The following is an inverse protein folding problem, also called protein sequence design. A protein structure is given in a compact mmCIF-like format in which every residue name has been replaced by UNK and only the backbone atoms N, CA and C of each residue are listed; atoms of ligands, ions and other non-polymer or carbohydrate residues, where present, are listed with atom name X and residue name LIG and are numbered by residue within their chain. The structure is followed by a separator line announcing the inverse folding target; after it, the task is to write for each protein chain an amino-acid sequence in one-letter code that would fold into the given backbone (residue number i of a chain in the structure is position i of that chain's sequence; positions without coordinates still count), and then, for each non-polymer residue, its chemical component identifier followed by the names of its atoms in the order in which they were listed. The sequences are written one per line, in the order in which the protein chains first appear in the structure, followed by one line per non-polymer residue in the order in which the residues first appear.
data_IF_925996765134
#
_entry.id   IF_925996765134
#
_cell.length_a   1.000
_cell.length_b   1.000
_cell.length_c   1.000
_cell.angle_alpha   90.00
_cell.angle_beta   90.00
_cell.angle_gamma   90.00
#
_symmetry.space_group_name_H-M   'P 1'
#
loop_
_entity.id
_entity.type
_entity.pdbx_description
1 polymer ?
#
# COMPACT_ATOMS: atom_id res chain seq x y z
N UNK A 1 37.66 16.46 -41.25
CA UNK A 1 37.95 15.14 -40.52
C UNK A 1 38.20 14.88 -38.86
N UNK A 2 38.82 15.81 -38.43
CA UNK A 2 39.06 15.91 -36.97
C UNK A 2 37.70 16.55 -36.16
N UNK A 3 36.97 16.90 -36.71
CA UNK A 3 35.67 17.44 -35.76
C UNK A 3 34.42 16.41 -35.17
N UNK A 4 34.65 15.41 -36.31
CA UNK A 4 33.09 14.25 -36.06
C UNK A 4 33.76 12.97 -35.20
N UNK A 5 35.24 12.90 -34.98
CA UNK A 5 35.90 11.83 -34.18
C UNK A 5 35.90 12.24 -32.88
N UNK A 6 36.00 13.74 -32.46
CA UNK A 6 35.79 13.64 -31.31
C UNK A 6 34.48 14.09 -30.58
N UNK A 7 33.35 13.86 -31.38
CA UNK A 7 31.71 14.17 -30.86
C UNK A 7 31.67 12.74 -30.48
N UNK A 8 32.00 11.51 -31.11
CA UNK A 8 31.78 10.14 -31.22
C UNK A 8 32.57 9.44 -30.34
N UNK A 9 34.18 9.97 -29.50
CA UNK A 9 33.85 9.72 -28.34
C UNK A 9 33.99 9.89 -27.17
N UNK A 10 32.81 11.30 -27.20
CA UNK A 10 32.17 12.11 -26.05
C UNK A 10 30.91 11.04 -26.17
N UNK A 11 30.20 10.72 -26.90
CA UNK A 11 29.17 10.10 -27.18
C UNK A 11 29.59 8.13 -26.53
N UNK A 12 30.41 7.95 -26.93
CA UNK A 12 31.16 6.28 -26.33
C UNK A 12 31.14 6.59 -24.92
N UNK A 13 31.98 7.41 -24.34
CA UNK A 13 31.78 7.73 -22.93
C UNK A 13 30.64 7.76 -22.28
N UNK A 14 29.47 8.83 -22.64
CA UNK A 14 28.00 8.85 -22.11
C UNK A 14 27.30 7.68 -22.10
N UNK A 15 27.94 6.73 -23.45
CA UNK A 15 27.32 5.40 -23.20
C UNK A 15 27.53 4.45 -22.38
N UNK A 16 28.89 4.59 -22.58
CA UNK A 16 29.71 3.48 -21.30
C UNK A 16 29.29 4.44 -20.07
N UNK A 17 28.99 5.26 -19.46
CA UNK A 17 28.38 5.10 -18.55
C UNK A 17 27.03 5.23 -18.12
N UNK A 18 26.05 5.37 -19.33
CA UNK A 18 25.01 4.64 -19.11
C UNK A 18 24.48 3.16 -18.76
N UNK A 19 25.99 2.56 -18.73
CA UNK A 19 25.61 1.03 -18.47
C UNK A 19 25.54 0.94 -16.61
N UNK A 20 26.18 1.78 -15.85
CA UNK A 20 25.40 1.69 -14.82
C UNK A 20 24.01 1.93 -14.46
N UNK A 21 23.57 2.35 -15.12
CA UNK A 21 21.78 2.49 -14.95
C UNK A 21 21.04 1.86 -15.75
N UNK A 22 21.89 1.33 -16.84
CA UNK A 22 21.11 0.19 -17.72
C UNK A 22 21.21 -1.10 -16.60
N UNK A 23 22.42 -1.37 -15.73
CA UNK A 23 22.81 -2.49 -14.78
C UNK A 23 22.36 -2.19 -13.73
N UNK A 24 21.97 -0.97 -13.11
CA UNK A 24 20.55 -0.89 -12.06
C UNK A 24 19.03 -0.97 -12.56
N UNK A 25 18.92 -0.51 -13.75
CA UNK A 25 17.61 -1.14 -14.27
C UNK A 25 17.85 -2.83 -14.70
N UNK A 26 18.47 -3.20 -14.84
CA UNK A 26 19.05 -4.59 -14.96
C UNK A 26 19.29 -5.38 -13.54
N UNK A 27 19.22 -4.72 -12.54
CA UNK A 27 19.28 -5.18 -11.14
C UNK A 27 17.63 -5.46 -10.82
N UNK A 28 16.84 -4.24 -11.34
CA UNK A 28 15.37 -4.32 -11.53
C UNK A 28 14.62 -5.65 -11.94
N UNK A 29 15.46 -6.35 -12.80
CA UNK A 29 15.33 -7.24 -13.65
C UNK A 29 14.98 -8.55 -13.00
N UNK A 30 15.03 -8.62 -11.73
CA UNK A 30 14.84 -9.84 -10.95
C UNK A 30 13.50 -9.67 -10.37
N UNK A 31 12.86 -8.55 -10.11
CA UNK A 31 11.11 -8.09 -10.19
C UNK A 31 10.69 -7.92 -11.41
N UNK A 32 9.66 -8.89 -11.14
CA UNK A 32 8.16 -8.82 -12.28
C UNK A 32 7.41 -8.16 -12.05
N UNK A 33 7.39 -6.52 -11.47
CA UNK A 33 6.09 -6.09 -11.42
C UNK A 33 4.94 -6.07 -11.58
N UNK A 34 4.70 -6.61 -12.96
CA UNK A 34 3.33 -7.24 -14.02
C UNK A 34 3.52 -8.31 -13.45
N UNK A 35 4.10 -9.87 -13.20
CA UNK A 35 3.84 -10.82 -13.19
C UNK A 35 3.33 -11.11 -11.41
N UNK A 36 3.67 -10.05 -10.70
CA UNK A 36 3.18 -9.76 -9.59
C UNK A 36 2.25 -9.60 -9.40
N UNK A 37 1.47 -8.67 -10.09
CA UNK A 37 0.01 -7.81 -9.99
C UNK A 37 -0.98 -8.97 -11.19
N UNK A 38 -0.44 -9.57 -11.91
CA UNK A 38 -1.35 -11.08 -12.03
C UNK A 38 -1.59 -12.32 -11.37
N UNK A 39 -0.39 -11.96 -10.45
CA UNK A 39 -0.06 -13.42 -9.24
C UNK A 39 -1.10 -12.83 -7.84
N UNK A 40 -0.95 -12.03 -7.57
CA UNK A 40 -2.09 -11.28 -6.56
C UNK A 40 -3.40 -11.51 -7.15
N UNK A 41 -3.65 -11.39 -8.20
CA UNK A 41 -5.08 -11.98 -9.04
C UNK A 41 -5.46 -13.18 -8.66
N UNK A 42 -4.15 -13.87 -8.95
CA UNK A 42 -4.64 -15.68 -8.77
C UNK A 42 -4.97 -16.08 -7.38
N UNK A 43 -3.58 -15.34 -6.91
CA UNK A 43 -3.34 -15.66 -5.46
C UNK A 43 -4.29 -15.30 -4.13
N UNK A 44 -5.51 -14.44 -5.18
CA UNK A 44 -6.63 -14.23 -4.02
C UNK A 44 -7.12 -14.76 -3.08
N UNK A 45 -7.19 -15.14 -1.63
CA UNK A 45 -7.77 -15.46 -1.07
C UNK A 45 -9.44 -15.72 -0.89
N UNK A 46 -9.86 -17.07 -0.95
CA UNK A 46 -11.14 -17.53 -0.82
C UNK A 46 -12.01 -16.87 0.72
N UNK A 47 -12.06 -16.42 1.18
CA UNK A 47 -12.54 -16.26 2.59
C UNK A 47 -14.22 -15.50 2.46
N UNK A 48 -14.94 -16.19 3.60
CA UNK A 48 -16.27 -15.23 3.72
C UNK A 48 -16.36 -15.06 5.61
N UNK A 49 -17.85 -14.28 5.64
CA UNK A 49 -17.64 -14.28 6.87
C UNK A 49 -17.59 -14.97 8.02
N UNK A 50 -17.96 -16.45 7.70
CA UNK A 50 -17.90 -17.81 8.65
C UNK A 50 -16.21 -18.06 8.91
N UNK A 51 -15.77 -17.76 7.95
CA UNK A 51 -14.12 -17.78 8.20
C UNK A 51 -13.66 -16.74 8.63
N UNK A 52 -14.02 -15.32 8.65
CA UNK A 52 -13.73 -14.73 9.12
C UNK A 52 -13.74 -14.40 10.83
N UNK A 53 -14.98 -14.89 10.95
CA UNK A 53 -15.52 -14.90 12.54
C UNK A 53 -14.10 -16.02 13.16
N UNK A 54 -14.08 -17.38 12.26
CA UNK A 54 -12.85 -18.40 12.99
C UNK A 54 -11.74 -17.69 13.19
N UNK A 55 -11.51 -16.84 11.65
CA UNK A 55 -9.86 -16.62 11.87
C UNK A 55 -9.99 -15.35 13.46
N UNK A 56 -10.48 -14.60 13.51
CA UNK A 56 -10.85 -13.91 14.89
C UNK A 56 -10.62 -14.48 16.00
N UNK A 57 -11.69 -15.79 16.48
CA UNK A 57 -11.64 -16.10 16.96
C UNK A 57 -10.16 -16.78 17.73
N UNK A 58 -9.74 -17.44 16.24
CA UNK A 58 -8.43 -18.53 16.77
C UNK A 58 -7.32 -17.69 17.13
N UNK A 59 -7.22 -16.96 15.67
CA UNK A 59 -6.34 -16.30 15.97
C UNK A 59 -5.60 -14.93 16.53
N UNK A 60 -6.87 -14.68 16.82
CA UNK A 60 -6.30 -13.22 17.73
C UNK A 60 -7.25 -12.99 18.44
N UNK A 61 -8.46 -13.89 19.65
CA UNK A 61 -9.48 -13.86 20.52
C UNK A 61 -10.30 -13.21 20.47
N UNK A 62 -10.74 -12.55 19.70
CA UNK A 62 -11.91 -11.60 19.33
C UNK A 62 -12.93 -12.30 19.38
N UNK A 63 -14.05 -12.37 19.44
CA UNK A 63 -15.02 -12.85 19.72
C UNK A 63 -16.43 -11.90 18.81
N UNK A 64 -16.51 -11.99 17.25
CA UNK A 64 -17.06 -11.14 17.21
C UNK A 64 -18.94 -11.15 17.39
N UNK A 65 -19.51 -10.47 17.55
CA UNK A 65 -21.03 -10.05 17.48
C UNK A 65 -22.09 -10.69 16.35
N UNK A 66 -22.92 -11.61 16.70
CA UNK A 66 -23.85 -12.09 15.75
C UNK A 66 -24.51 -11.20 14.60
N UNK A 67 -23.87 -11.54 13.48
CA UNK A 67 -24.61 -10.72 12.48
C UNK A 67 -23.39 -8.97 12.24
N UNK A 68 -22.64 -9.01 12.65
CA UNK A 68 -21.70 -7.91 12.75
C UNK A 68 -20.43 -8.09 11.96
N UNK A 69 -20.57 -9.29 11.17
CA UNK A 69 -19.50 -9.28 10.25
C UNK A 69 -19.70 -9.13 8.92
N UNK A 70 -19.39 -8.43 7.92
CA UNK A 70 -19.37 -8.45 6.69
C UNK A 70 -17.83 -8.09 5.76
N UNK A 71 -18.30 -8.22 4.65
CA UNK A 71 -16.84 -7.82 3.70
C UNK A 71 -16.94 -6.33 3.63
N UNK A 72 -15.88 -6.15 3.70
CA UNK A 72 -15.29 -4.72 2.87
C UNK A 72 -14.62 -4.54 1.66
N UNK A 73 -14.81 -4.07 0.77
CA UNK A 73 -14.39 -3.58 -0.52
C UNK A 73 -12.86 -4.56 -0.50
N UNK A 74 -12.29 -5.04 -1.54
CA UNK A 74 -11.06 -5.49 -1.48
C UNK A 74 -10.61 -6.34 -2.90
N UNK A 75 -9.67 -5.39 -3.13
CA UNK A 75 -8.51 -5.90 -4.47
C UNK A 75 -8.56 -7.06 -4.64
N UNK A 76 -7.16 -6.94 -4.17
CA UNK A 76 -6.18 -8.24 -4.07
C UNK A 76 -6.48 -9.04 -3.09
N UNK A 77 -6.72 -8.46 -1.67
CA UNK A 77 -6.78 -8.81 -0.18
C UNK A 77 -8.32 -9.38 0.13
N UNK A 78 -8.32 -9.54 0.93
CA UNK A 78 -10.22 -10.41 1.67
C UNK A 78 -9.95 -9.60 3.15
N UNK A 79 -10.68 -8.37 3.33
CA UNK A 79 -11.24 -7.57 4.57
C UNK A 79 -12.42 -8.17 4.81
N UNK A 80 -12.25 -7.72 6.03
CA UNK A 80 -13.87 -8.13 6.75
C UNK A 80 -13.82 -6.92 7.90
N UNK A 81 -14.86 -6.47 8.22
CA UNK A 81 -15.33 -5.73 9.12
C UNK A 81 -15.82 -6.62 10.45
N UNK A 82 -15.51 -6.50 11.61
CA UNK A 82 -16.23 -7.36 12.77
C UNK A 82 -16.14 -6.18 13.88
N UNK A 83 -17.69 -6.31 15.02
CA UNK A 83 -18.14 -5.32 16.22
C UNK A 83 -17.54 -6.95 17.06
N UNK A 84 -17.16 -6.75 18.38
CA UNK A 84 -17.27 -7.32 19.71
C UNK A 84 -17.17 -6.28 20.86
N UNK A 85 -17.54 -6.93 21.61
CA UNK A 85 -17.94 -6.67 23.25
C UNK A 85 -16.44 -6.46 23.99
N UNK A 86 -15.48 -7.58 23.68
CA UNK A 86 -14.15 -7.42 24.71
C UNK A 86 -13.06 -6.55 23.55
N UNK A 87 -12.75 -6.06 24.98
CA UNK A 87 -11.26 -5.48 24.04
C UNK A 87 -10.32 -6.46 24.21
N UNK A 88 -9.36 -6.70 23.20
CA UNK A 88 -7.81 -6.62 23.90
C UNK A 88 -7.00 -5.97 24.79
N UNK A 89 -6.54 -6.58 25.91
CA UNK A 89 -6.01 -5.62 27.38
C UNK A 89 -5.34 -4.45 26.62
N UNK A 90 -4.59 -4.87 25.31
CA UNK A 90 -3.64 -4.12 24.26
C UNK A 90 -4.51 -3.06 23.48
N UNK A 91 -5.59 -3.06 23.60
CA UNK A 91 -6.70 -1.92 23.34
C UNK A 91 -6.94 -0.91 24.06
N UNK A 92 -6.96 0.51 23.85
CA UNK A 92 -7.18 1.60 24.85
C UNK A 92 -8.40 2.27 23.87
N UNK A 93 -9.84 1.86 24.26
CA UNK A 93 -10.97 2.19 23.57
C UNK A 93 -11.36 3.29 23.15
N UNK A 94 -10.86 4.33 23.57
CA UNK A 94 -10.78 5.70 22.55
C UNK A 94 -9.85 6.17 21.80
N UNK A 95 -8.60 5.95 21.53
CA UNK A 95 -7.85 5.76 20.71
C UNK A 95 -7.90 5.28 19.30
N UNK A 96 -8.43 4.04 19.86
CA UNK A 96 -8.40 3.06 18.97
C UNK A 96 -9.36 2.88 18.42
N UNK A 97 -10.44 2.66 19.03
CA UNK A 97 -11.88 1.55 18.72
C UNK A 97 -13.64 2.10 18.59
N UNK A 98 -13.61 3.93 18.70
CA UNK A 98 -14.62 4.51 18.86
C UNK A 98 -15.61 4.37 17.77
N UNK A 99 -16.65 4.30 17.34
CA UNK A 99 -17.63 4.62 16.34
C UNK A 99 -18.22 6.08 17.47
N UNK A 100 -18.83 7.05 17.10
CA UNK A 100 -19.43 8.03 17.60
C UNK A 100 -20.84 7.42 17.50
N UNK A 101 -21.69 6.74 18.77
CA UNK A 101 -22.70 6.38 19.13
C UNK A 101 -22.59 4.84 19.27
N UNK A 102 -21.86 4.37 19.55
CA UNK A 102 -21.95 2.78 19.90
C UNK A 102 -22.22 2.53 21.65
N UNK A 103 -22.60 1.56 21.89
CA UNK A 103 -22.66 1.28 23.91
C UNK A 103 -21.40 1.12 24.13
N UNK A 104 -21.03 1.65 25.29
CA UNK A 104 -20.14 1.81 26.02
C UNK A 104 -19.17 -0.05 25.89
N UNK A 105 -17.78 -0.29 26.02
CA UNK A 105 -17.45 -1.14 25.67
C UNK A 105 -17.32 -2.02 24.06
N UNK A 106 -17.63 -1.25 23.03
CA UNK A 106 -17.98 -1.51 22.04
C UNK A 106 -16.67 -1.64 21.14
N UNK A 107 -15.95 -2.60 20.77
CA UNK A 107 -14.83 -2.43 19.54
C UNK A 107 -14.96 -2.77 18.12
N UNK A 108 -13.98 -2.50 17.59
CA UNK A 108 -14.78 -2.67 16.04
C UNK A 108 -12.87 -3.00 15.51
N UNK A 109 -13.39 -3.74 14.39
CA UNK A 109 -11.99 -4.57 13.83
C UNK A 109 -11.91 -4.81 12.61
N UNK A 110 -10.98 -4.45 11.89
CA UNK A 110 -10.62 -5.69 10.26
C UNK A 110 -9.78 -6.36 10.73
N UNK A 111 -10.56 -7.92 10.20
CA UNK A 111 -9.65 -8.75 10.08
C UNK A 111 -9.38 -9.07 8.18
N UNK A 112 -8.21 -8.95 8.50
CA UNK A 112 -7.66 -8.47 6.69
C UNK A 112 -6.65 -10.29 6.47
N UNK A 113 -7.14 -10.81 5.40
CA UNK A 113 -6.30 -11.62 5.06
C UNK A 113 -5.44 -10.85 3.61
N UNK A 114 -4.29 -11.08 3.84
CA UNK A 114 -3.56 -11.13 2.28
C UNK A 114 -3.35 -11.93 1.48
N UNK A 115 -3.67 -11.40 0.37
CA UNK A 115 -3.02 -12.02 -1.06
C UNK A 115 -1.98 -12.76 -0.78
N UNK A 116 -1.47 -13.89 -1.92
CA UNK A 116 -0.83 -14.84 -1.93
C UNK A 116 0.90 -14.43 -2.02
N UNK A 117 0.60 -13.00 -2.79
CA UNK A 117 2.26 -12.62 -3.23
C UNK A 117 2.83 -11.78 -1.84
N UNK A 118 1.92 -10.91 -1.40
CA UNK A 118 2.45 -10.31 0.29
C UNK A 118 2.25 -11.60 1.22
N UNK A 119 1.67 -12.52 1.41
CA UNK A 119 1.94 -13.45 2.25
C UNK A 119 3.99 -14.44 2.22
N UNK A 120 3.95 -14.07 0.97
CA UNK A 120 5.09 -14.66 0.72
C UNK A 120 6.32 -13.71 1.53
N UNK A 121 6.14 -12.45 1.49
CA UNK A 121 6.86 -11.26 1.99
C UNK A 121 6.29 -10.56 3.56
N UNK A 122 6.89 -11.60 4.68
CA UNK A 122 6.47 -10.38 5.74
C UNK A 122 7.03 -9.75 5.93
N UNK A 123 8.55 -9.18 5.85
CA UNK A 123 9.25 -8.18 6.07
C UNK A 123 8.43 -7.03 5.43
N UNK A 124 7.47 -7.05 3.91
CA UNK A 124 6.89 -5.78 3.32
C UNK A 124 5.56 -5.85 4.58
N UNK A 125 4.87 -6.71 5.29
CA UNK A 125 3.92 -6.79 6.10
C UNK A 125 4.26 -5.94 7.58
N UNK A 126 5.83 -6.09 7.72
CA UNK A 126 6.60 -5.55 9.22
C UNK A 126 6.94 -4.25 8.91
N UNK A 127 7.39 -3.76 7.60
CA UNK A 127 7.43 -2.19 6.84
C UNK A 127 5.94 -1.91 7.15
N UNK A 128 5.07 -2.29 6.70
CA UNK A 128 3.82 -1.44 6.77
C UNK A 128 3.28 -1.22 8.13
N UNK A 129 3.78 -2.40 9.45
CA UNK A 129 3.19 -2.10 10.36
C UNK A 129 4.03 -0.91 10.97
N UNK A 130 5.55 -0.47 10.61
CA UNK A 130 6.24 0.18 11.26
C UNK A 130 5.92 1.48 11.29
N UNK A 131 5.76 1.60 9.64
CA UNK A 131 4.96 2.98 9.23
C UNK A 131 3.60 3.77 9.81
N UNK A 132 2.64 2.45 10.40
CA UNK A 132 1.60 2.85 10.61
C UNK A 132 1.95 3.59 12.31
N UNK A 133 2.94 2.61 12.94
CA UNK A 133 3.41 3.53 14.15
C UNK A 133 3.78 5.00 14.20
N UNK A 134 4.47 4.94 13.11
CA UNK A 134 6.00 6.36 13.12
C UNK A 134 4.21 7.41 12.67
N UNK A 135 3.34 6.93 11.63
CA UNK A 135 2.21 7.56 11.67
C UNK A 135 1.32 8.34 12.75
N UNK A 136 1.12 7.51 13.43
CA UNK A 136 0.63 6.87 14.80
C UNK A 136 0.83 8.11 16.08
N UNK A 137 2.47 8.28 16.19
CA UNK A 137 3.12 8.85 17.12
C UNK A 137 3.77 10.57 16.53
N UNK A 138 3.33 10.54 15.23
CA UNK A 138 3.19 11.94 14.37
C UNK A 138 1.37 12.30 14.90
N UNK A 139 0.73 11.41 16.12
CA UNK A 139 -0.56 12.54 16.24
C UNK A 139 -1.65 12.56 15.52
N UNK A 140 -1.36 11.57 14.50
CA UNK A 140 -2.26 11.09 12.98
C UNK A 140 -2.98 9.34 13.79
N UNK A 141 -4.34 10.22 13.54
CA UNK A 141 -4.57 8.41 13.85
C UNK A 141 -4.58 7.11 12.88
N UNK A 142 -3.89 6.16 13.05
CA UNK A 142 -3.70 5.24 12.01
C UNK A 142 -3.92 3.92 12.69
N UNK A 143 -4.31 2.62 12.05
CA UNK A 143 -4.63 1.56 12.90
C UNK A 143 -3.22 0.86 13.14
N UNK A 144 -3.08 0.04 14.27
CA UNK A 144 -1.95 -0.92 14.55
C UNK A 144 -2.50 -2.66 14.63
N UNK A 145 -1.32 -2.62 14.62
CA UNK A 145 -1.31 -4.66 14.02
C UNK A 145 -1.61 -5.00 15.49
N UNK A 146 -2.86 -5.69 15.95
CA UNK A 146 -2.96 -6.49 16.61
C UNK A 146 -1.99 -7.64 16.62
N UNK A 147 -1.68 -8.06 17.84
CA UNK A 147 -0.76 -9.74 18.38
C UNK A 147 -1.67 -10.19 18.13
N UNK A 148 -1.55 -11.43 17.44
CA UNK A 148 -2.12 -12.64 17.67
C UNK A 148 -2.20 -13.02 19.39
N UNK A 149 -2.36 -14.46 19.11
CA UNK A 149 -2.85 -14.89 20.39
C UNK A 149 -0.86 -15.83 20.69
N UNK A 150 -0.75 -15.74 19.96
CA UNK A 150 0.79 -16.56 20.28
C UNK A 150 1.96 -15.43 19.87
N UNK A 151 1.00 -13.93 20.26
CA UNK A 151 2.31 -12.71 20.15
C UNK A 151 2.75 -12.28 19.13
N UNK A 152 2.57 -12.38 17.95
CA UNK A 152 3.33 -12.52 16.72
C UNK A 152 2.28 -11.12 15.67
N UNK A 153 2.60 -10.26 15.43
CA UNK A 153 2.30 -8.96 14.65
C UNK A 153 1.65 -9.62 13.33
N UNK A 154 2.00 -10.52 12.63
CA UNK A 154 1.45 -11.56 11.45
C UNK A 154 1.45 -12.75 12.01
N UNK A 155 0.10 -12.94 11.91
CA UNK A 155 -0.59 -14.42 11.89
C UNK A 155 0.07 -14.63 10.45
N UNK A 156 -0.47 -16.47 10.69
CA UNK A 156 -0.99 -17.29 9.38
C UNK A 156 -2.23 -18.19 9.35
N UNK A 157 -2.81 -18.17 8.33
CA UNK A 157 -3.69 -19.46 8.38
C UNK A 157 -3.69 -20.26 6.72
N UNK A 158 -4.34 -21.43 6.25
CA UNK A 158 -4.32 -21.80 5.30
C UNK A 158 -5.74 -21.12 4.71
N UNK A 159 -5.99 -20.89 3.31
CA UNK A 159 -7.05 -20.22 2.85
C UNK A 159 -7.07 -20.93 0.94
N UNK A 160 -8.06 -21.21 1.10
CA UNK A 160 -8.73 -21.67 -0.55
C UNK A 160 -8.56 -20.65 -1.40
N UNK A 161 -8.19 -21.07 -2.55
CA UNK A 161 -8.03 -20.01 -3.54
C UNK A 161 -9.22 -20.76 -4.75
N UNK A 162 -9.24 -19.43 -5.74
CA UNK A 162 -10.68 -19.78 -6.89
C UNK A 162 -9.96 -21.28 -7.57
N UNK A 163 -8.84 -21.52 -7.87
CA UNK A 163 -8.94 -23.09 -8.37
C UNK A 163 -8.86 -24.25 -7.42
N UNK A 164 -9.58 -23.80 -6.31
CA UNK A 164 -9.50 -25.14 -5.21
C UNK A 164 -8.40 -25.27 -4.55
N UNK A 165 -6.78 -25.07 -5.05
CA UNK A 165 -5.46 -25.18 -3.98
C UNK A 165 -6.03 -24.21 -3.04
N UNK A 166 -5.01 -24.55 -1.95
CA UNK A 166 -4.96 -24.30 -0.61
C UNK A 166 -3.28 -24.04 -0.38
N UNK A 167 -3.19 -22.52 0.35
CA UNK A 167 -1.95 -21.90 0.38
C UNK A 167 -1.87 -21.24 1.87
N UNK A 168 -0.96 -21.10 2.56
CA UNK A 168 -0.73 -20.39 3.39
C UNK A 168 -1.10 -18.66 3.64
N UNK A 169 -1.93 -17.85 3.92
CA UNK A 169 -1.76 -16.93 3.61
C UNK A 169 -1.69 -15.57 4.81
N UNK A 170 -0.60 -14.29 5.23
CA UNK A 170 -0.88 -13.81 6.17
C UNK A 170 -2.10 -13.12 6.60
N UNK A 171 -2.33 -13.03 7.81
CA UNK A 171 -3.37 -12.36 8.52
C UNK A 171 -3.09 -11.58 9.76
N UNK A 172 -3.55 -10.37 9.54
CA UNK A 172 -3.66 -9.54 10.39
C UNK A 172 -5.01 -8.89 11.19
N UNK A 173 -4.84 -8.80 12.42
CA UNK A 173 -5.97 -7.63 12.81
C UNK A 173 -5.74 -6.32 12.86
N UNK A 174 -6.80 -5.53 12.91
CA UNK A 174 -6.69 -4.02 13.01
C UNK A 174 -8.00 -3.28 13.31
N UNK A 175 -7.57 -2.39 14.69
CA UNK A 175 -8.56 -1.91 15.18
C UNK A 175 -9.16 -0.66 14.30
N UNK A 176 -10.77 -1.05 13.99
CA UNK A 176 -11.12 0.01 13.00
C UNK A 176 -11.83 1.04 14.03
N UNK A 177 -11.62 2.02 13.19
CA UNK A 177 -12.74 3.25 13.22
C UNK A 177 -13.60 3.56 12.84
N UNK A 178 -15.01 3.22 12.84
CA UNK A 178 -16.49 3.82 12.09
C UNK A 178 -16.34 5.20 11.76
N UNK A 179 -16.07 5.65 9.98
CA UNK A 179 -16.02 6.92 9.98
C UNK A 179 -17.13 7.35 8.90
N UNK A 180 -17.03 8.29 7.82
CA UNK A 180 -18.01 8.93 6.45
C UNK A 180 -16.93 8.68 5.80
N UNK A 181 -16.97 7.91 4.62
CA UNK A 181 -16.39 7.88 3.19
C UNK A 181 -16.44 9.20 2.96
N UNK A 182 -15.62 9.88 2.49
CA UNK A 182 -15.03 11.30 1.79
C UNK A 182 -15.78 10.88 0.90
N UNK A 183 -15.89 10.78 0.22
CA UNK A 183 -16.51 10.29 -1.41
C UNK A 183 -18.13 10.43 -1.18
N UNK A 184 -19.17 10.61 -0.12
CA UNK A 184 -20.13 10.50 0.54
C UNK A 184 -20.35 12.37 0.49
N UNK A 185 -19.43 12.84 0.75
CA UNK A 185 -19.19 14.56 0.87
C UNK A 185 -18.69 15.14 -0.16
N UNK A 186 -19.15 16.30 -0.58
CA UNK A 186 -18.86 17.01 -1.51
C UNK A 186 -17.80 17.87 -1.04
N UNK A 187 -16.44 18.31 -1.38
CA UNK A 187 -15.78 18.25 -0.61
C UNK A 187 -15.53 20.17 -0.77
N UNK A 188 -15.95 20.54 0.49
CA UNK A 188 -15.61 21.90 0.75
C UNK A 188 -14.10 22.28 0.72
N UNK A 189 -13.99 23.78 0.67
CA UNK A 189 -12.41 24.16 1.05
C UNK A 189 -11.76 23.85 2.40
N UNK A 190 -12.67 23.82 3.23
CA UNK A 190 -12.17 23.49 4.52
C UNK A 190 -11.84 21.87 5.11
N UNK A 191 -12.64 21.31 3.84
CA UNK A 191 -12.38 19.88 4.16
C UNK A 191 -10.79 19.26 3.24
N UNK A 192 -10.61 20.05 2.15
CA UNK A 192 -9.79 20.17 1.32
C UNK A 192 -8.38 20.64 1.92
N UNK A 193 -8.49 21.51 2.71
CA UNK A 193 -7.10 22.20 3.81
C UNK A 193 -6.96 21.17 5.06
N UNK A 194 -8.20 20.39 6.10
CA UNK A 194 -7.82 19.67 6.78
C UNK A 194 -7.10 18.56 6.22
N UNK A 195 -7.62 17.90 5.01
CA UNK A 195 -7.07 16.99 4.38
C UNK A 195 -5.41 17.07 3.54
N UNK A 196 -5.20 18.00 3.20
CA UNK A 196 -4.03 18.47 2.90
C UNK A 196 -2.78 18.21 3.91
N UNK A 197 -3.44 18.73 5.45
CA UNK A 197 -2.71 18.77 6.41
C UNK A 197 -2.47 17.81 7.11
N UNK A 198 -3.25 16.69 7.07
CA UNK A 198 -3.62 15.46 7.42
C UNK A 198 -2.42 14.66 6.54
N UNK A 199 -2.44 14.70 4.85
CA UNK A 199 -1.69 14.00 4.25
C UNK A 199 -0.19 14.62 4.62
N UNK A 200 0.13 16.10 4.81
CA UNK A 200 1.33 16.23 4.58
C UNK A 200 1.74 15.74 6.42
N UNK A 201 1.13 15.83 7.30
CA UNK A 201 1.34 15.14 8.63
C UNK A 201 2.20 14.07 7.97
N UNK A 202 1.25 13.03 7.72
CA UNK A 202 1.74 11.31 7.19
C UNK A 202 3.35 11.66 6.67
N UNK A 203 3.34 12.81 5.44
CA UNK A 203 4.42 12.94 4.85
C UNK A 203 5.88 12.94 5.70
N UNK A 204 5.68 13.87 6.89
CA UNK A 204 6.58 14.68 7.48
C UNK A 204 6.99 13.17 8.54
N UNK A 205 5.89 12.23 8.70
CA UNK A 205 6.27 11.16 9.77
C UNK A 205 6.93 10.13 9.20
N UNK A 206 6.59 9.96 7.82
CA UNK A 206 7.43 9.05 6.80
C UNK A 206 9.28 9.75 6.21
N UNK A 207 9.04 10.70 6.47
CA UNK A 207 10.75 11.75 5.29
C UNK A 207 11.66 10.39 6.17
N UNK A 208 12.03 10.32 7.02
CA UNK A 208 13.07 9.35 7.54
C UNK A 208 13.04 8.01 7.78
N UNK A 209 11.79 7.76 7.13
CA UNK A 209 11.22 6.56 7.17
C UNK A 209 12.22 5.60 6.45
N UNK A 210 13.21 4.76 6.74
CA UNK A 210 13.69 3.88 5.50
C UNK A 210 13.80 2.57 6.06
N UNK A 211 13.42 1.31 4.87
CA UNK A 211 13.04 0.36 5.71
C UNK A 211 13.48 -0.56 4.05
N UNK A 212 14.42 -2.22 3.74
CA UNK A 212 14.56 -2.34 2.43
C UNK A 212 13.37 -2.93 2.02
N UNK A 213 12.28 -3.33 2.61
CA UNK A 213 10.96 -3.63 1.88
C UNK A 213 10.35 -2.52 1.44
N UNK A 214 10.31 -1.06 1.65
CA UNK A 214 9.88 0.38 1.01
C UNK A 214 10.73 0.70 -0.24
N UNK A 215 12.15 -0.18 -0.46
CA UNK A 215 12.48 0.44 -1.61
C UNK A 215 12.51 -1.03 -3.04
N UNK A 216 10.66 -1.68 -2.64
CA UNK A 216 11.08 -2.46 -3.47
C UNK A 216 9.89 -2.23 -4.94
N UNK A 217 10.00 -2.97 -6.27
CA UNK A 217 9.33 -2.09 -7.61
C UNK A 217 8.18 -2.87 -7.57
N UNK A 218 7.56 -2.07 -8.14
CA UNK A 218 5.97 -2.67 -8.25
C UNK A 218 5.47 -1.81 -9.58
N UNK A 219 4.58 -1.81 -9.81
CA UNK A 219 3.80 -1.32 -11.20
C UNK A 219 2.86 -0.14 -11.03
N UNK A 220 2.68 0.34 -9.75
CA UNK A 220 2.12 1.65 -9.12
C UNK A 220 3.34 2.55 -8.57
N UNK A 221 4.73 2.01 -8.59
CA UNK A 221 5.76 2.59 -8.60
C UNK A 221 5.50 4.16 -9.03
N UNK A 222 5.47 5.14 -9.48
CA UNK A 222 5.72 6.53 -10.05
C UNK A 222 7.22 6.56 -10.56
N UNK A 223 8.00 6.21 -9.72
CA UNK A 223 9.23 6.10 -10.43
C UNK A 223 9.70 4.98 -11.58
N UNK A 224 8.57 4.03 -11.51
CA UNK A 224 8.30 2.60 -12.57
C UNK A 224 7.68 3.36 -13.75
N UNK A 225 7.17 4.76 -14.02
CA UNK A 225 5.99 4.73 -14.74
C UNK A 225 6.76 4.51 -16.41
N UNK A 226 7.35 4.27 -16.85
CA UNK A 226 8.41 3.68 -18.12
C UNK A 226 7.88 2.41 -18.39
N UNK A 227 7.84 1.42 -17.16
CA UNK A 227 7.09 0.24 -17.49
C UNK A 227 5.87 0.02 -18.07
N UNK A 228 4.89 0.79 -17.83
CA UNK A 228 3.60 0.49 -18.60
C UNK A 228 3.27 0.60 -20.13
N UNK A 229 4.77 0.95 -20.66
CA UNK A 229 4.76 0.69 -22.21
C UNK A 229 4.09 -0.08 -22.53
N UNK A 230 4.87 -1.65 -21.88
CA UNK A 230 4.43 -2.75 -22.65
C UNK A 230 2.22 -3.10 -22.80
N UNK A 231 2.04 -2.40 -22.05
CA UNK A 231 -0.03 -2.41 -21.77
C UNK A 231 -0.04 -1.30 -22.92
N UNK A 232 0.41 -0.53 -23.38
CA UNK A 232 -0.31 0.30 -24.46
C UNK A 232 -1.18 -0.11 -25.69
N UNK A 233 -0.76 -1.34 -25.83
CA UNK A 233 -1.69 -2.39 -27.25
C UNK A 233 -2.98 -2.78 -26.14
N UNK A 234 -3.07 -2.73 -25.17
CA UNK A 234 -4.68 -3.08 -24.52
C UNK A 234 -5.80 -2.17 -24.50
N UNK A 235 -4.88 -0.75 -24.95
CA UNK A 235 -5.75 0.36 -25.20
C UNK A 235 -6.65 1.06 -26.19
N UNK A 236 -7.56 1.53 -26.42
CA UNK A 236 -8.16 2.01 -27.36
C UNK A 236 -7.14 2.96 -27.85
N UNK A 237 -6.84 2.89 -29.23
CA UNK A 237 -6.76 3.82 -30.35
C UNK A 237 -6.63 5.31 -29.52
N UNK A 238 -7.42 5.90 -29.53
CA UNK A 238 -7.08 6.79 -29.07
C UNK A 238 -6.78 7.58 -27.45
N UNK A 239 -6.70 6.45 -26.10
CA UNK A 239 -6.25 6.29 -25.00
C UNK A 239 -4.89 6.35 -25.61
N UNK A 240 -4.33 5.23 -26.05
CA UNK A 240 -2.73 4.77 -26.63
C UNK A 240 -2.27 5.69 -27.25
N UNK A 241 -2.69 6.68 -27.13
CA UNK A 241 -1.80 8.18 -28.38
C UNK A 241 -1.39 8.80 -27.22
N UNK A 242 -2.77 9.48 -26.48
CA UNK A 242 -2.35 10.07 -25.34
C UNK A 242 -1.35 9.34 -23.98
N UNK A 243 -1.70 8.36 -23.27
CA UNK A 243 -0.55 7.50 -22.83
C UNK A 243 1.09 7.58 -23.13
N UNK A 244 0.95 7.01 -24.76
CA UNK A 244 2.30 6.79 -24.99
C UNK A 244 2.93 8.59 -25.08
N UNK A 245 2.07 9.57 -25.58
CA UNK A 245 2.51 10.91 -25.37
C UNK A 245 2.97 11.47 -23.71
N UNK A 246 2.24 11.17 -23.05
CA UNK A 246 2.79 11.61 -21.53
C UNK A 246 4.03 10.17 -21.23
N UNK A 247 3.82 9.07 -21.67
CA UNK A 247 4.98 8.17 -21.36
C UNK A 247 6.65 9.03 -22.05
N UNK A 248 6.61 9.87 -23.38
CA UNK A 248 7.25 10.65 -23.76
C UNK A 248 7.78 11.22 -23.12
N UNK A 249 6.51 11.98 -22.37
CA UNK A 249 7.11 13.81 -21.79
C UNK A 249 7.58 13.40 -19.89
N UNK A 250 7.06 11.95 -19.97
CA UNK A 250 7.45 11.74 -18.33
C UNK A 250 9.25 11.08 -18.58
N UNK A 251 9.76 10.43 -20.08
CA UNK A 251 11.08 9.71 -20.06
C UNK A 251 11.72 11.03 -20.66
N UNK A 252 11.37 12.35 -21.11
CA UNK A 252 11.72 13.37 -21.65
C UNK A 252 12.63 14.12 -20.57
N UNK A 253 11.43 14.35 -19.25
CA UNK A 253 11.85 15.46 -18.72
C UNK A 253 11.69 14.56 -17.10
N UNK A 254 11.15 14.02 -16.67
CA UNK A 254 11.53 13.62 -15.30
C UNK A 254 12.40 12.26 -15.23
N UNK A 255 12.69 11.41 -16.02
CA UNK A 255 13.87 10.41 -15.55
C UNK A 255 15.71 11.17 -15.94
N UNK A 256 15.32 12.26 -16.75
CA UNK A 256 16.87 12.60 -16.68
C UNK A 256 17.41 13.50 -15.26
N UNK A 257 15.75 13.54 -14.44
CA UNK A 257 16.33 14.08 -13.16
C UNK A 257 16.18 13.51 -12.26
N UNK A 258 15.53 12.27 -12.52
CA UNK A 258 15.31 11.44 -11.03
C UNK A 258 16.08 10.76 -9.63
N UNK A 259 17.58 11.04 -10.19
CA UNK A 259 18.02 10.68 -9.04
C UNK A 259 18.66 11.66 -8.32
N UNK A 260 17.95 12.99 -9.10
CA UNK A 260 18.55 14.56 -7.88
C UNK A 260 17.26 14.79 -7.39
N UNK A 261 15.96 14.00 -7.81
CA UNK A 261 14.69 14.01 -7.01
C UNK A 261 14.54 13.30 -5.91
N UNK A 262 14.01 14.38 -4.69
CA UNK A 262 14.09 13.50 -3.09
C UNK A 262 12.94 12.21 -3.32
N UNK A 263 13.62 11.28 -2.64
CA UNK A 263 12.27 10.10 -2.65
C UNK A 263 12.33 9.78 -1.46
N UNK A 264 10.95 9.50 -0.64
CA UNK A 264 10.68 8.84 0.54
C UNK A 264 9.63 8.10 0.68
N UNK A 265 9.55 7.09 1.29
CA UNK A 265 8.10 6.29 1.71
C UNK A 265 6.84 7.51 2.11
N UNK A 266 5.95 7.05 1.50
CA UNK A 266 4.59 7.29 1.54
C UNK A 266 3.84 6.54 1.66
N UNK A 267 1.94 6.55 1.71
CA UNK A 267 1.19 6.32 1.49
C UNK A 267 0.93 5.65 0.41
N UNK A 268 1.06 6.25 -0.71
CA UNK A 268 1.25 5.57 -1.94
C UNK A 268 -0.26 5.13 -2.33
N UNK A 269 -1.69 5.95 -1.56
CA UNK A 269 -2.94 5.57 -2.13
C UNK A 269 -3.99 6.57 -0.90
N UNK A 270 -3.51 7.66 -0.83
CA UNK A 270 -4.17 8.54 -0.30
C UNK A 270 -5.51 9.63 -0.73
N UNK A 271 -6.62 8.08 -1.20
CA UNK A 271 -7.53 8.65 -1.45
C UNK A 271 -8.74 9.28 -0.78
N UNK A 272 -10.42 9.71 -1.27
CA UNK A 272 -11.19 9.90 -1.01
C UNK A 272 -12.05 8.24 -0.92
N UNK A 273 -12.11 6.95 -0.93
CA UNK A 273 -12.43 5.56 -0.65
C UNK A 273 -12.86 5.02 0.70
N UNK A 274 -13.81 3.90 0.59
CA UNK A 274 -14.26 3.72 2.04
C UNK A 274 -13.56 3.74 2.86
N UNK A 275 -12.34 4.13 2.92
CA UNK A 275 -11.70 3.17 4.35
C UNK A 275 -10.38 4.49 4.66
N UNK A 276 -10.66 5.84 4.12
CA UNK A 276 -10.32 6.78 5.06
C UNK A 276 -9.18 6.83 4.75
N UNK A 277 -7.91 7.81 4.58
CA UNK A 277 -6.80 8.09 4.57
C UNK A 277 -5.76 6.86 5.27
N UNK A 278 -6.24 5.98 6.21
CA UNK A 278 -5.61 5.09 6.96
C UNK A 278 -6.17 3.50 7.00
N UNK A 279 -6.86 3.60 6.35
CA UNK A 279 -7.23 1.74 6.29
C UNK A 279 -7.63 1.30 5.15
N UNK A 280 -6.03 0.95 4.93
CA UNK A 280 -5.60 0.09 3.62
C UNK A 280 -6.10 -1.12 2.48
N UNK A 281 -6.79 -0.22 1.97
CA UNK A 281 -7.39 -1.16 0.35
C UNK A 281 -5.91 -1.29 -0.33
N UNK A 282 -5.07 -0.56 -0.26
CA UNK A 282 -3.42 -0.51 -0.75
C UNK A 282 -2.58 0.26 0.28
N UNK A 283 -2.11 -1.16 0.72
CA UNK A 283 -1.12 -0.78 2.30
C UNK A 283 0.61 -0.58 1.06
N UNK A 284 0.28 0.37 -0.07
CA UNK A 284 1.80 0.74 -0.68
C UNK A 284 2.55 1.92 -0.17
N UNK A 285 3.29 1.34 1.14
CA UNK A 285 4.15 2.27 1.29
C UNK A 285 5.11 2.08 -0.14
N UNK A 286 5.20 3.24 -0.36
CA UNK A 286 6.23 3.79 -1.65
C UNK A 286 7.22 4.74 -1.36
N UNK A 287 8.18 4.49 -2.28
CA UNK A 287 9.38 5.68 -2.33
C UNK A 287 9.00 6.35 -3.67
N UNK A 288 8.42 7.66 -2.93
CA UNK A 288 7.77 8.16 -3.82
C UNK A 288 8.72 10.08 -4.11
N UNK A 289 8.35 10.57 -5.40
CA UNK A 289 9.42 11.88 -5.37
C UNK A 289 8.61 13.21 -4.78
N UNK A 290 9.19 13.47 -3.27
CA UNK A 290 8.39 14.12 -2.60
C UNK A 290 8.65 15.81 -2.95
N UNK A 291 7.64 16.69 -2.39
CA UNK A 291 8.73 18.10 -2.17
C UNK A 291 9.85 18.26 -1.64
N UNK A 292 10.57 19.15 -1.97
CA UNK A 292 11.48 19.42 -1.19
C UNK A 292 11.47 20.48 -0.15
N UNK A 293 12.08 20.49 1.04
CA UNK A 293 12.42 21.62 1.65
C UNK A 293 13.22 22.91 1.10
N UNK A 294 12.95 23.93 1.13
CA UNK A 294 14.14 25.03 1.14
C UNK A 294 14.69 24.81 1.90
N UNK A 295 16.30 25.00 2.17
CA UNK A 295 17.40 25.51 2.91
C UNK A 295 16.97 26.66 3.80
#
# INVERSE_FOLDING_TARGET
CLRRRRLYLAWARRWLMSRSLADAAATALDSNPLGDEESRKVEKPVANSARCIELARSLFGIEPLTGSVRDLDSYDDRNFYCKATSSRPELKAAADCHACGDPPGSFHFVVKVHNGVESLSPGFIECQNLAMELVRAAGVWCPRALPSLEGRQIAFAEQPLADGSVRRHAVRCLPYRPACLLGSALPGAALLRELGGVTARVSCALSAFDHPEAHRTFIWDLAQTAAIRPLLPLLAPERRALIADTLRDFESTVLPLSDRLPRQADHGDASLGPLGLLSGHRGLLSAHLGPSRPI
#
